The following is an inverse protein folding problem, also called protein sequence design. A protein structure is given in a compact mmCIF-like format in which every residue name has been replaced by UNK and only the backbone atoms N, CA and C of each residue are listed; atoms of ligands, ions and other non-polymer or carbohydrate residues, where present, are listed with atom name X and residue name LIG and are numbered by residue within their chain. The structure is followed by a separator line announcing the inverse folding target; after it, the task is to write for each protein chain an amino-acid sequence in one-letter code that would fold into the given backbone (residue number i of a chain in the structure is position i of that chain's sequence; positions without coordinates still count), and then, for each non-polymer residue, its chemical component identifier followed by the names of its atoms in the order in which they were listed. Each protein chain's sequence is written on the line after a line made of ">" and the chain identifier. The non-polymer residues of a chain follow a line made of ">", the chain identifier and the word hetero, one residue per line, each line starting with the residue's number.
data_IF_132282777037
#
_entry.id   IF_132282777037
#
_cell.length_a   1.000
_cell.length_b   1.000
_cell.length_c   1.000
_cell.angle_alpha   90.00
_cell.angle_beta   90.00
_cell.angle_gamma   90.00
#
_symmetry.space_group_name_H-M   'P 1'
#
loop_
_entity.id
_entity.type
_entity.pdbx_description
1 polymer ?
#
# COMPACT_ATOMS: atom_id res chain seq x y z
N UNK A 1 -0.74 -12.29 -11.31
CA UNK A 1 -1.46 -11.69 -10.33
C UNK A 1 -0.66 -11.89 -9.04
N UNK A 2 -0.20 -11.01 -8.24
CA UNK A 2 0.11 -11.59 -6.69
C UNK A 2 -0.45 -10.59 -5.93
N UNK A 3 -0.68 -11.43 -4.56
CA UNK A 3 -1.76 -10.69 -3.86
C UNK A 3 -0.72 -9.96 -2.10
N UNK A 4 -0.36 -9.28 -1.85
CA UNK A 4 0.71 -8.80 -1.05
C UNK A 4 -0.09 -8.40 0.05
N UNK A 5 0.14 -8.39 1.42
CA UNK A 5 -0.53 -7.56 2.60
C UNK A 5 0.48 -6.97 3.39
N UNK A 6 0.70 -5.48 3.09
CA UNK A 6 1.53 -4.73 3.79
C UNK A 6 1.04 -4.05 5.19
N UNK A 7 2.09 -4.42 6.06
CA UNK A 7 1.55 -3.86 7.69
C UNK A 7 2.14 -2.11 7.37
N UNK A 8 1.33 -1.65 7.45
CA UNK A 8 1.57 -0.16 7.67
C UNK A 8 1.06 0.86 8.74
N UNK A 9 2.11 1.40 9.49
CA UNK A 9 1.35 2.06 10.50
C UNK A 9 0.98 3.63 10.17
N UNK A 10 0.41 4.45 11.09
CA UNK A 10 0.26 5.59 10.53
C UNK A 10 -1.21 5.71 10.20
N UNK A 11 -1.52 4.94 9.43
CA UNK A 11 -3.22 5.15 8.95
C UNK A 11 -3.99 5.26 10.31
N UNK A 12 -4.71 6.75 10.34
CA UNK A 12 -5.53 6.91 11.17
C UNK A 12 -7.25 7.36 11.02
N UNK A 13 -7.16 7.46 9.47
CA UNK A 13 -8.88 7.39 9.37
C UNK A 13 -9.18 7.24 7.42
N UNK A 14 -10.07 7.39 6.92
CA UNK A 14 -10.03 7.08 5.83
C UNK A 14 -9.37 7.47 4.78
N UNK A 15 -9.32 9.48 5.43
CA UNK A 15 -8.68 10.42 4.03
C UNK A 15 -7.41 9.31 4.51
N UNK A 16 -6.33 8.52 5.04
CA UNK A 16 -5.05 8.35 5.15
C UNK A 16 -5.28 6.72 4.19
N UNK A 17 -6.25 6.36 4.60
CA UNK A 17 -6.41 4.69 3.39
C UNK A 17 -6.35 5.27 1.78
N UNK A 18 -7.29 6.26 1.73
CA UNK A 18 -7.12 7.02 0.62
C UNK A 18 -5.89 7.09 -0.07
N UNK A 19 -4.99 8.37 0.65
CA UNK A 19 -3.73 8.28 0.60
C UNK A 19 -2.92 7.69 -0.07
N UNK A 20 -2.91 6.33 0.81
CA UNK A 20 -2.28 5.56 0.57
C UNK A 20 -2.50 4.28 -0.80
N UNK A 21 -4.11 4.34 -1.11
CA UNK A 21 -4.81 3.48 -1.92
C UNK A 21 -4.10 4.27 -3.57
N UNK A 22 -4.30 5.43 -3.46
CA UNK A 22 -4.07 6.51 -4.75
C UNK A 22 -2.32 6.39 -5.15
N UNK A 23 -1.77 6.39 -3.76
CA UNK A 23 -0.04 6.43 -4.63
C UNK A 23 -0.07 4.87 -4.80
N UNK A 24 -0.07 4.26 -4.49
CA UNK A 24 -0.24 2.71 -5.01
C UNK A 24 -0.94 2.57 -6.44
N UNK A 25 -1.87 2.98 -6.58
CA UNK A 25 -2.28 2.95 -7.60
C UNK A 25 -1.73 3.24 -8.93
N UNK A 26 -0.61 4.56 -8.56
CA UNK A 26 0.09 5.34 -9.43
C UNK A 26 1.80 4.05 -9.85
N UNK A 27 1.69 2.94 -9.32
CA UNK A 27 2.48 2.10 -10.14
C UNK A 27 2.30 1.38 -10.91
N UNK A 28 2.56 1.21 -11.97
CA UNK A 28 2.55 0.09 -13.06
C UNK A 28 2.58 -1.01 -12.69
N UNK A 29 1.48 -1.99 -12.98
CA UNK A 29 0.94 -2.94 -12.71
C UNK A 29 0.53 -3.39 -11.29
N UNK A 30 0.08 -2.31 -10.52
CA UNK A 30 -0.90 -2.36 -9.38
C UNK A 30 -2.20 -2.41 -9.94
N UNK A 31 -2.81 -3.66 -9.88
CA UNK A 31 -4.60 -3.98 -10.09
C UNK A 31 -5.47 -3.42 -9.37
N UNK A 32 -5.24 -3.64 -8.20
CA UNK A 32 -5.97 -3.57 -7.07
C UNK A 32 -5.48 -2.91 -5.49
N UNK A 33 -5.95 -1.64 -4.57
CA UNK A 33 -5.33 -2.13 -3.26
C UNK A 33 -6.71 -1.46 -2.63
N UNK A 34 -6.35 -2.03 -1.21
CA UNK A 34 -7.07 -2.05 -0.19
C UNK A 34 -6.66 -1.55 0.98
N UNK A 35 -6.86 -0.23 1.39
CA UNK A 35 -6.28 0.01 2.69
C UNK A 35 -6.84 -0.33 3.83
N UNK A 36 -6.54 -1.25 5.21
CA UNK A 36 -7.56 -0.44 6.53
C UNK A 36 -6.80 -0.01 7.65
N UNK A 37 -7.23 1.19 8.13
CA UNK A 37 -6.76 1.46 9.38
C UNK A 37 -6.76 0.48 10.41
N UNK A 38 -7.88 0.51 10.44
CA UNK A 38 -7.98 -0.37 11.59
C UNK A 38 -7.15 -1.82 11.74
N UNK A 39 -6.97 -2.51 10.17
CA UNK A 39 -5.87 -3.64 10.88
C UNK A 39 -4.28 -2.99 10.59
N UNK A 40 -4.42 -1.73 10.16
CA UNK A 40 -2.83 -0.74 10.21
C UNK A 40 -2.30 -2.27 9.28
N UNK A 41 -2.88 -2.50 8.56
CA UNK A 41 -2.62 -3.23 6.28
C UNK A 41 -2.71 -2.43 5.51
N UNK A 42 -2.07 -2.70 4.49
CA UNK A 42 -2.58 -2.23 3.05
C UNK A 42 -2.43 -3.47 2.16
N UNK A 43 -3.59 -4.41 1.78
CA UNK A 43 -3.78 -5.52 0.54
C UNK A 43 -3.80 -4.75 -0.88
N UNK A 44 -2.64 -5.43 -1.64
CA UNK A 44 -1.96 -4.77 -2.59
C UNK A 44 -2.15 -6.02 -3.75
N UNK A 45 -2.32 -5.75 -4.86
CA UNK A 45 -2.70 -7.19 -6.06
C UNK A 45 -2.18 -6.48 -7.27
N UNK A 46 -0.83 -7.26 -7.55
CA UNK A 46 0.13 -6.47 -8.61
C UNK A 46 0.72 -7.30 -9.34
N UNK A 47 1.24 -6.82 -10.73
CA UNK A 47 1.23 -7.89 -11.36
C UNK A 47 2.80 -8.50 -10.62
N UNK A 48 3.29 -9.71 -11.36
CA UNK A 48 4.90 -9.97 -10.58
C UNK A 48 6.40 -9.34 -11.09
N UNK A 49 5.65 -8.31 -11.36
CA UNK A 49 7.20 -7.54 -12.23
C UNK A 49 7.40 -6.33 -11.25
N UNK A 50 5.92 -6.14 -10.33
CA UNK A 50 6.27 -5.44 -9.33
C UNK A 50 6.66 -5.74 -8.02
N UNK A 51 7.93 -5.54 -7.20
CA UNK A 51 8.35 -5.91 -6.30
C UNK A 51 8.06 -5.43 -4.67
N UNK A 52 8.35 -5.45 -4.34
CA UNK A 52 8.12 -5.88 -2.32
C UNK A 52 8.63 -4.43 -2.05
N UNK A 53 9.62 -3.65 -2.80
CA UNK A 53 10.62 -2.50 -2.46
C UNK A 53 9.90 -1.30 -2.85
N UNK A 54 9.11 -1.57 -4.20
CA UNK A 54 8.84 -0.55 -4.85
C UNK A 54 7.55 -0.42 -3.99
N UNK A 55 6.42 -1.46 -3.53
CA UNK A 55 5.21 -1.24 -2.86
C UNK A 55 5.70 -0.06 -1.65
N UNK A 56 7.14 -0.59 -1.00
CA UNK A 56 6.89 -0.08 0.29
C UNK A 56 8.01 1.34 0.51
N UNK A 57 8.36 1.84 -0.82
CA UNK A 57 8.71 2.91 -1.22
C UNK A 57 8.13 3.68 -1.33
N UNK A 58 6.59 3.54 -2.07
CA UNK A 58 5.32 4.10 -2.41
C UNK A 58 4.73 4.68 -1.16
N UNK A 59 4.54 3.67 -0.54
CA UNK A 59 4.24 3.97 1.04
C UNK A 59 4.52 4.54 1.75
N UNK A 60 5.82 5.03 1.96
CA UNK A 60 6.66 5.48 2.80
C UNK A 60 6.72 7.10 2.41
N UNK A 61 6.75 7.22 0.45
CA UNK A 61 7.13 8.26 0.18
C UNK A 61 5.98 9.29 0.67
N UNK A 62 4.46 8.36 0.99
CA UNK A 62 2.77 9.22 1.08
C UNK A 62 3.30 9.51 2.48
N UNK A 63 4.25 8.97 3.66
CA UNK A 63 4.19 9.83 4.53
C UNK A 63 3.82 8.71 5.79
N UNK A 64 3.72 7.23 5.24
CA UNK A 64 3.94 6.25 6.32
C UNK A 64 4.62 5.13 6.37
N UNK A 65 4.58 4.62 7.68
CA UNK A 65 5.73 3.88 7.91
C UNK A 65 5.28 2.28 7.69
N UNK A 66 6.31 1.53 6.92
CA UNK A 66 5.70 0.23 6.84
C UNK A 66 6.75 -0.51 7.42
N UNK A 67 5.67 -1.76 8.63
CA UNK A 67 6.18 -2.19 9.41
C UNK A 67 6.63 -3.37 9.05
N UNK A 68 7.95 -4.01 9.25
CA UNK A 68 8.72 -5.10 9.32
C UNK A 68 8.15 -6.07 10.21
#
# INVERSE_FOLDING_TARGET
>A
MERETIPVSGMSCNGCEQNVENALRKLDGVTRVEADHEADTVEVVADDDVGDGDLHDVVEQAGYDVVA
#
